data_IF_028774946651
#
_entry.id   IF_028774946651
#
_cell.length_a   1.000
_cell.length_b   1.000
_cell.length_c   1.000
_cell.angle_alpha   90.00
_cell.angle_beta   90.00
_cell.angle_gamma   90.00
#
_symmetry.space_group_name_H-M   'P 1'
#
loop_
_entity.id
_entity.type
_entity.pdbx_description
1 polymer ?
#
# COMPACT_ATOMS: atom_id res chain seq x y z
N UNK A 1 -8.48 -8.92 7.04
CA UNK A 1 -8.17 -7.42 5.96
C UNK A 1 -9.17 -6.60 6.65
N UNK A 2 -8.64 -4.92 6.62
CA UNK A 2 -9.60 -3.80 6.74
C UNK A 2 -9.73 -3.02 5.72
N UNK A 3 -10.87 -2.87 5.18
CA UNK A 3 -10.40 -1.41 4.17
C UNK A 3 -10.82 -0.22 4.88
N UNK A 4 -10.36 1.23 4.53
CA UNK A 4 -10.93 2.43 5.25
C UNK A 4 -10.94 2.84 3.29
N UNK A 5 -12.24 3.46 3.13
CA UNK A 5 -11.93 4.37 1.63
C UNK A 5 -11.85 5.40 1.97
N UNK A 6 -10.92 6.23 1.48
CA UNK A 6 -10.84 7.83 1.11
C UNK A 6 -11.57 8.24 1.47
N UNK A 7 -11.23 9.58 2.30
CA UNK A 7 -12.30 10.86 2.50
C UNK A 7 -11.72 11.35 1.45
N UNK A 8 -12.30 13.05 1.04
CA UNK A 8 -11.81 13.49 0.18
C UNK A 8 -10.61 14.72 0.68
N UNK A 9 -10.25 14.61 2.07
CA UNK A 9 -9.23 15.36 2.65
C UNK A 9 -7.82 14.34 2.72
N UNK A 10 -8.45 12.83 2.80
CA UNK A 10 -6.84 12.38 2.75
C UNK A 10 -6.71 11.84 1.40
N UNK A 11 -7.61 11.78 0.24
CA UNK A 11 -7.34 11.99 -1.15
C UNK A 11 -6.56 12.77 -1.54
N UNK A 12 -6.62 13.68 -0.90
CA UNK A 12 -6.04 15.41 -1.23
C UNK A 12 -4.41 15.02 -0.75
N UNK A 13 -4.31 14.68 0.47
CA UNK A 13 -3.46 14.21 1.05
C UNK A 13 -2.38 13.32 0.63
N UNK A 14 -3.30 12.06 -0.08
CA UNK A 14 -2.14 10.89 -0.69
C UNK A 14 -2.11 11.53 -2.26
N UNK A 15 -2.32 12.38 -2.81
CA UNK A 15 -2.21 12.54 -4.41
C UNK A 15 -1.21 13.71 -4.53
N UNK A 16 -0.53 14.36 -3.34
CA UNK A 16 0.30 15.20 -2.78
C UNK A 16 1.55 14.27 -2.97
N UNK A 17 1.86 12.99 -2.61
CA UNK A 17 3.14 12.09 -2.89
C UNK A 17 3.29 11.96 -3.95
N UNK A 18 4.65 12.09 -3.94
CA UNK A 18 5.20 12.06 -5.47
C UNK A 18 6.67 11.32 -5.26
N UNK A 19 6.66 10.54 -5.89
CA UNK A 19 8.19 10.22 -6.38
C UNK A 19 8.34 9.59 -7.97
N UNK A 20 9.98 9.31 -7.90
CA UNK A 20 10.48 9.56 -9.73
C UNK A 20 10.08 7.59 -9.48
N UNK A 21 10.27 7.51 -10.52
CA UNK A 21 10.63 5.59 -11.25
C UNK A 21 11.83 5.75 -11.23
N UNK A 22 12.94 6.01 -11.86
CA UNK A 22 14.09 6.37 -11.88
C UNK A 22 14.73 5.94 -10.28
N UNK A 23 14.01 6.78 -9.51
CA UNK A 23 14.76 6.64 -8.36
C UNK A 23 14.71 5.70 -7.09
N UNK A 24 13.98 4.61 -8.08
CA UNK A 24 13.54 3.14 -7.03
C UNK A 24 14.56 2.25 -6.78
N UNK A 25 14.09 1.70 -6.18
CA UNK A 25 15.82 0.19 -5.95
C UNK A 25 14.86 -1.04 -6.51
N UNK A 26 15.48 -1.91 -7.00
CA UNK A 26 14.94 -3.36 -7.13
C UNK A 26 14.98 -4.05 -5.89
N UNK A 27 13.96 -4.32 -5.02
CA UNK A 27 14.41 -5.06 -3.63
C UNK A 27 14.31 -6.37 -4.14
N UNK A 28 13.06 -6.63 -5.09
CA UNK A 28 13.47 -8.31 -5.81
C UNK A 28 12.27 -7.98 -6.75
N UNK A 29 12.65 -8.97 -7.61
CA UNK A 29 11.67 -9.41 -9.16
C UNK A 29 10.19 -8.70 -8.84
N UNK A 30 10.24 -7.89 -9.64
CA UNK A 30 8.10 -7.60 -9.38
C UNK A 30 7.93 -6.74 -8.03
N UNK A 31 9.09 -6.20 -7.43
CA UNK A 31 8.61 -5.17 -6.52
C UNK A 31 10.22 -4.71 -6.24
N UNK A 32 9.85 -2.94 -6.82
CA UNK A 32 10.54 -1.69 -6.52
C UNK A 32 10.36 -1.26 -5.01
N UNK A 33 11.38 -0.56 -4.89
CA UNK A 33 11.52 0.32 -3.45
C UNK A 33 11.91 1.41 -3.29
N UNK A 34 11.79 2.54 -2.58
CA UNK A 34 12.24 3.96 -2.61
C UNK A 34 13.29 4.12 -1.26
N UNK A 35 14.22 4.13 -1.73
CA UNK A 35 15.61 4.56 -0.43
C UNK A 35 15.10 5.65 0.32
N UNK A 36 15.12 5.17 1.74
CA UNK A 36 14.51 6.27 2.65
C UNK A 36 15.33 7.53 2.97
N UNK A 37 16.32 7.83 2.23
CA UNK A 37 16.86 9.35 1.86
C UNK A 37 16.15 9.91 1.06
N UNK A 38 15.31 9.50 -0.05
CA UNK A 38 14.89 10.16 -0.73
C UNK A 38 12.92 10.11 -0.55
N UNK A 39 12.76 9.75 0.85
CA UNK A 39 11.56 9.52 1.16
C UNK A 39 10.75 11.43 1.21
N UNK A 40 9.61 11.18 0.12
CA UNK A 40 9.27 12.33 0.29
C UNK A 40 8.69 12.93 1.79
N UNK A 41 8.39 14.31 2.36
CA UNK A 41 8.12 14.81 3.24
C UNK A 41 6.21 14.89 3.47
N UNK A 42 5.96 14.59 2.06
CA UNK A 42 4.07 14.60 1.89
C UNK A 42 3.92 12.94 2.59
N UNK A 43 4.58 11.88 2.21
CA UNK A 43 4.37 10.49 2.62
C UNK A 43 4.54 10.52 4.13
N UNK A 44 5.18 10.89 4.75
CA UNK A 44 5.19 11.07 6.54
C UNK A 44 3.93 12.04 6.84
N UNK A 45 3.60 13.05 6.23
CA UNK A 45 2.77 13.70 6.19
C UNK A 45 1.30 12.54 6.31
N UNK A 46 1.35 12.23 4.92
CA UNK A 46 0.22 11.18 5.01
C UNK A 46 0.00 10.21 6.16
N UNK A 47 0.85 9.90 6.53
CA UNK A 47 1.02 8.39 7.61
C UNK A 47 0.91 8.98 8.87
N UNK A 48 1.32 10.38 9.06
CA UNK A 48 0.88 10.71 10.22
C UNK A 48 -0.80 11.05 10.44
N UNK A 49 -1.02 11.75 9.60
CA UNK A 49 -2.37 11.78 9.38
C UNK A 49 -3.33 10.30 9.76
N UNK A 50 -3.18 9.77 8.31
CA UNK A 50 -3.45 8.23 8.84
C UNK A 50 -3.05 7.72 10.53
N UNK A 51 -2.07 7.98 11.02
CA UNK A 51 -2.62 7.76 12.78
C UNK A 51 -3.33 8.40 13.56
N UNK A 52 -3.55 9.72 13.17
CA UNK A 52 -4.21 10.70 13.90
C UNK A 52 -5.84 10.16 13.37
N UNK A 53 -6.00 9.99 12.58
CA UNK A 53 -7.72 9.77 11.67
C UNK A 53 -8.18 8.36 12.39
N UNK A 54 -7.53 7.29 11.82
CA UNK A 54 -7.75 5.90 11.75
C UNK A 54 -7.25 4.95 12.95
N UNK A 55 -6.10 5.38 13.90
CA UNK A 55 -5.16 4.78 14.43
C UNK A 55 -6.52 3.52 15.77
N UNK A 56 -7.40 4.60 16.02
CA UNK A 56 -8.59 4.16 17.25
C UNK A 56 -9.43 2.69 16.70
N UNK A 57 -9.93 2.85 15.52
CA UNK A 57 -10.51 2.01 14.58
C UNK A 57 -9.72 0.92 14.18
N UNK A 58 -8.78 1.38 13.96
CA UNK A 58 -8.01 -0.05 13.02
C UNK A 58 -7.40 -0.58 14.60
N UNK A 59 -7.03 -0.31 15.62
CA UNK A 59 -7.10 -0.62 17.49
C UNK A 59 -8.19 -1.40 17.28
N UNK A 60 -9.36 -1.14 17.29
CA UNK A 60 -10.45 -1.72 17.43
C UNK A 60 -11.10 -2.69 16.53
N UNK A 61 -10.86 -2.61 15.55
CA UNK A 61 -10.77 -3.72 14.39
C UNK A 61 -9.46 -4.69 15.09
N UNK A 62 -8.41 -4.85 15.84
CA UNK A 62 -7.38 -5.66 15.61
C UNK A 62 -8.15 -6.57 16.97
N UNK A 63 -8.63 -5.42 18.17
CA UNK A 63 -8.89 -6.05 19.32
C UNK A 63 -10.13 -7.33 19.24
N UNK A 64 -11.37 -7.03 18.06
CA UNK A 64 -12.05 -8.09 17.37
C UNK A 64 -11.76 -9.12 17.03
N UNK A 65 -10.28 -9.13 16.50
CA UNK A 65 -9.47 -10.10 16.08
C UNK A 65 -8.48 -10.65 16.69
N UNK A 66 -9.08 -10.59 18.56
CA UNK A 66 -8.05 -11.46 19.29
C UNK A 66 -6.26 -10.90 19.23
N UNK A 67 -5.60 -9.63 18.42
CA UNK A 67 -4.75 -8.90 18.55
C UNK A 67 -4.92 -8.36 19.15
N UNK A 68 -3.47 -7.18 19.94
CA UNK A 68 -3.12 -6.12 19.74
C UNK A 68 -1.82 -5.28 18.62
N UNK A 69 -1.75 -4.64 18.16
CA UNK A 69 -0.68 -3.98 17.52
C UNK A 69 0.14 -2.84 18.17
N UNK A 70 1.21 -3.25 18.05
CA UNK A 70 2.44 -2.40 18.59
C UNK A 70 2.31 -0.91 18.47
N UNK A 71 2.17 0.33 19.38
CA UNK A 71 2.31 1.28 18.86
C UNK A 71 2.91 2.06 17.88
N UNK A 72 4.57 1.36 18.17
CA UNK A 72 5.40 2.06 16.44
C UNK A 72 5.60 1.17 15.77
N UNK A 73 5.66 1.94 14.66
CA UNK A 73 6.12 0.69 13.55
C UNK A 73 7.66 0.24 13.50
N UNK A 74 7.19 -1.17 13.37
CA UNK A 74 8.48 -1.81 13.13
C UNK A 74 9.28 -1.24 12.08
N UNK A 75 8.57 -1.54 11.16
CA UNK A 75 9.37 -1.05 9.73
C UNK A 75 8.74 0.16 9.11
N UNK A 76 9.03 1.16 8.90
CA UNK A 76 8.34 2.24 7.47
C UNK A 76 8.33 3.44 8.82
N UNK A 77 8.14 4.35 7.54
CA UNK A 77 7.34 4.33 5.83
C UNK A 77 8.19 3.91 5.25
N UNK A 78 7.70 3.08 3.99
CA UNK A 78 7.73 2.86 2.93
C UNK A 78 7.59 3.00 1.33
N UNK A 79 8.22 3.48 0.54
CA UNK A 79 7.54 3.44 -0.88
C UNK A 79 7.20 2.44 -0.64
N UNK A 80 6.64 1.44 -2.26
CA UNK A 80 6.73 0.41 -3.05
C UNK A 80 6.15 0.79 -3.93
N UNK A 81 6.58 -0.25 -5.09
CA UNK A 81 5.65 -0.27 -6.34
C UNK A 81 6.01 -1.81 -6.80
N UNK A 82 4.90 -2.15 -6.26
CA UNK A 82 4.24 -3.51 -7.24
C UNK A 82 4.21 -3.84 -8.47
N UNK A 83 4.59 -4.26 -9.39
CA UNK A 83 4.81 -4.37 -11.33
C UNK A 83 3.87 -6.06 -10.99
N UNK A 84 4.64 -7.06 -10.13
CA UNK A 84 4.07 -8.68 -10.48
C UNK A 84 4.20 -9.06 -9.31
N UNK A 85 3.53 -10.13 -9.07
CA UNK A 85 3.83 -11.10 -8.26
C UNK A 85 3.00 -10.67 -6.72
N UNK A 86 3.17 -11.20 -5.41
CA UNK A 86 2.24 -11.27 -4.27
C UNK A 86 3.43 -10.79 -3.45
N UNK A 87 2.65 -9.59 -2.17
CA UNK A 87 3.24 -9.41 -1.17
C UNK A 87 2.63 -10.28 0.05
N UNK A 88 3.40 -10.98 0.77
CA UNK A 88 2.81 -11.65 1.62
C UNK A 88 3.40 -10.99 3.32
N UNK A 89 2.24 -11.14 4.03
CA UNK A 89 3.00 -10.64 5.64
C UNK A 89 3.17 -11.95 6.34
N UNK A 90 4.52 -11.64 7.48
CA UNK A 90 4.32 -12.78 8.59
C UNK A 90 3.06 -13.08 9.32
N UNK A 91 2.70 -13.74 9.87
CA UNK A 91 1.59 -13.86 10.83
C UNK A 91 1.27 -13.43 11.81
N UNK A 92 2.82 -12.51 12.74
CA UNK A 92 2.94 -11.48 13.63
C UNK A 92 2.80 -10.41 13.39
N UNK A 93 2.44 -10.13 12.26
CA UNK A 93 2.48 -8.91 11.55
C UNK A 93 1.17 -8.33 10.78
N UNK A 94 1.00 -6.83 11.16
CA UNK A 94 -0.21 -6.19 10.62
C UNK A 94 0.75 -4.97 9.75
N UNK A 95 0.35 -4.81 8.23
CA UNK A 95 0.85 -3.78 7.33
C UNK A 95 -0.27 -2.92 7.07
N UNK A 96 -0.29 -1.51 7.36
CA UNK A 96 -0.74 -0.26 6.67
C UNK A 96 -0.48 -0.21 5.36
N UNK A 97 -1.34 -0.17 4.41
CA UNK A 97 -1.14 0.14 2.86
C UNK A 97 -2.30 1.21 2.55
N UNK A 98 -1.28 2.04 2.29
CA UNK A 98 -2.08 3.12 1.79
C UNK A 98 -1.69 3.08 0.24
N UNK A 99 -2.85 3.70 -0.66
CA UNK A 99 -2.63 3.29 -2.09
C UNK A 99 -2.09 5.48 -2.72
N UNK A 100 -0.54 5.31 -3.36
CA UNK A 100 -0.79 6.76 -3.57
C UNK A 100 -0.34 6.44 -5.33
N UNK A 101 -0.16 7.85 -6.16
CA UNK A 101 -0.52 7.88 -6.71
C UNK A 101 1.17 7.08 -7.70
N UNK A 102 1.07 6.73 -9.11
CA UNK A 102 2.24 5.59 -9.55
C UNK A 102 3.53 6.95 -9.75
N UNK A 103 4.64 6.43 -9.54
CA UNK A 103 5.83 7.16 -9.77
C UNK A 103 5.79 7.78 -11.07
N UNK A 104 6.50 9.22 -11.00
CA UNK A 104 6.69 9.92 -11.88
C UNK A 104 7.66 9.62 -13.22
N UNK A 105 7.38 9.35 -14.64
CA UNK A 105 8.30 9.12 -15.17
C UNK A 105 8.99 10.02 -16.07
N UNK A 106 10.28 10.76 -15.47
CA UNK A 106 10.88 11.28 -16.40
C UNK A 106 10.77 11.44 -17.92
N UNK A 107 10.07 12.38 -18.58
CA UNK A 107 10.22 12.27 -20.28
C UNK A 107 11.83 12.89 -20.22
N UNK A 108 12.78 12.65 -21.11
CA UNK A 108 14.23 13.37 -21.21
C UNK A 108 13.46 14.33 -22.38
N UNK A 109 13.58 15.46 -21.99
CA UNK A 109 13.15 16.58 -23.21
C UNK A 109 14.38 16.27 -23.65
N UNK A 110 14.01 15.15 -25.21
CA UNK A 110 15.04 15.60 -26.41
C UNK A 110 15.40 17.01 -27.04
N UNK A 111 16.93 16.92 -26.47
CA UNK A 111 16.87 18.60 -27.28
C UNK A 111 16.41 18.83 -29.03
N UNK A 112 16.45 19.97 -29.04
CA UNK A 112 15.93 20.35 -30.46
C UNK A 112 16.67 19.64 -31.92
N UNK A 113 15.81 19.30 -33.10
CA UNK A 113 16.12 20.02 -34.09
C UNK A 113 15.44 19.23 -35.38
N UNK A 114 14.73 19.84 -35.99
CA UNK A 114 14.42 19.64 -37.55
C UNK A 114 12.73 19.26 -38.40
N UNK A 115 12.75 19.33 -39.39
CA UNK A 115 11.58 19.35 -39.71
C UNK A 115 11.56 18.04 -40.83
N UNK A 116 10.51 17.73 -40.99
CA UNK A 116 9.59 16.50 -42.23
C UNK A 116 9.73 15.38 -41.48
N UNK A 117 8.59 14.76 -42.02
CA UNK A 117 8.19 13.73 -42.57
C UNK A 117 7.42 12.54 -41.62
N UNK A 118 6.15 12.49 -42.05
CA UNK A 118 4.96 11.74 -41.36
C UNK A 118 5.73 10.26 -41.13
N UNK A 119 5.47 10.18 -39.65
CA UNK A 119 5.45 8.59 -39.05
C UNK A 119 3.99 8.80 -37.84
N UNK A 120 3.41 7.87 -38.39
CA UNK A 120 1.98 7.89 -37.01
C UNK A 120 2.75 7.68 -35.73
N UNK A 121 3.35 8.34 -34.69
CA UNK A 121 3.56 8.44 -33.38
C UNK A 121 1.73 8.63 -32.99
N UNK A 122 1.55 7.50 -32.46
CA UNK A 122 0.14 7.82 -31.46
C UNK A 122 1.12 8.71 -30.31
N UNK A 123 0.82 10.04 -30.33
CA UNK A 123 0.80 11.01 -29.18
C UNK A 123 1.17 10.11 -27.65
N UNK A 124 1.80 9.84 -26.46
CA UNK A 124 1.94 9.45 -25.46
C UNK A 124 0.73 10.25 -24.98
N UNK A 125 -0.75 9.44 -24.71
CA UNK A 125 -1.43 9.96 -24.55
C UNK A 125 -1.67 10.77 -22.74
N UNK A 126 -1.59 11.76 -22.98
CA UNK A 126 -1.29 12.72 -21.71
C UNK A 126 -2.98 12.82 -20.85
N UNK A 127 -3.45 11.58 -21.03
CA UNK A 127 -5.05 11.06 -21.19
C UNK A 127 -4.67 10.35 -19.71
N UNK A 128 -6.02 10.89 -18.73
CA UNK A 128 -5.79 10.47 -17.41
C UNK A 128 -4.75 9.41 -16.64
N UNK A 129 -4.68 10.11 -15.19
CA UNK A 129 -4.18 9.30 -14.31
C UNK A 129 -4.72 8.64 -13.92
N UNK A 130 -4.60 7.37 -14.26
CA UNK A 130 -5.83 5.84 -13.85
C UNK A 130 -5.84 6.11 -12.30
N UNK A 131 -6.89 6.43 -11.94
CA UNK A 131 -7.12 6.54 -9.95
C UNK A 131 -7.22 5.75 -9.39
N UNK A 132 -7.31 4.34 -9.99
CA UNK A 132 -7.97 2.91 -9.73
C UNK A 132 -6.83 2.17 -10.12
N UNK A 133 -6.36 1.23 -8.87
CA UNK A 133 -5.69 -0.51 -9.20
C UNK A 133 -6.41 -1.00 -9.06
N UNK A 134 -6.48 -2.28 -9.88
CA UNK A 134 -7.00 -3.70 -9.47
C UNK A 134 -5.91 -4.10 -8.91
N UNK A 135 -6.35 -5.09 -7.38
CA UNK A 135 -5.49 -5.75 -6.85
C UNK A 135 -6.13 -6.94 -6.32
N UNK A 136 -5.80 -8.34 -6.40
CA UNK A 136 -6.33 -9.09 -5.65
C UNK A 136 -6.05 -9.32 -3.89
N UNK A 137 -7.01 -9.08 -3.12
CA UNK A 137 -6.40 -9.39 -1.99
C UNK A 137 -6.60 -10.87 -1.66
N UNK A 138 -5.61 -11.61 -1.18
CA UNK A 138 -5.54 -13.18 -0.95
C UNK A 138 -5.68 -13.42 0.41
N UNK A 139 -6.56 -14.15 0.95
CA UNK A 139 -6.72 -14.18 2.91
C UNK A 139 -7.11 -16.09 3.05
N UNK A 140 -5.70 -16.40 3.74
CA UNK A 140 -5.83 -17.97 3.80
C UNK A 140 -7.01 -18.58 4.55
N UNK A 141 -7.34 -19.80 3.75
CA UNK A 141 -8.61 -20.52 4.28
C UNK A 141 -8.23 -21.52 4.91
N UNK A 142 -6.93 -22.35 4.45
CA UNK A 142 -6.62 -23.43 5.54
C UNK A 142 -5.22 -23.88 4.56
N UNK A 143 -4.25 -24.46 5.47
CA UNK A 143 -2.75 -24.63 5.07
C UNK A 143 -2.25 -24.56 3.50
N UNK A 144 -1.85 -24.20 2.31
CA UNK A 144 -1.83 -23.36 1.01
C UNK A 144 -2.92 -22.67 0.20
N UNK A 145 -4.29 -22.99 0.76
CA UNK A 145 -5.41 -22.52 -0.07
C UNK A 145 -5.50 -21.04 0.33
N UNK A 146 -6.39 -20.38 -0.42
CA UNK A 146 -6.31 -18.90 -0.44
C UNK A 146 -7.50 -18.51 -0.93
N UNK A 147 -8.22 -17.49 -0.21
CA UNK A 147 -9.36 -17.07 -0.69
C UNK A 147 -8.72 -15.85 -1.69
N UNK A 148 -9.08 -16.02 -3.09
CA UNK A 148 -9.12 -14.22 -3.95
C UNK A 148 -10.13 -13.64 -3.88
N UNK A 149 -9.66 -12.63 -3.64
CA UNK A 149 -11.01 -11.62 -4.17
C UNK A 149 -10.28 -10.02 -4.96
N UNK A 150 -10.48 -10.35 -6.06
CA UNK A 150 -10.41 -8.47 -6.81
C UNK A 150 -10.98 -7.38 -5.95
N UNK A 151 -10.21 -6.63 -5.74
CA UNK A 151 -10.69 -5.04 -5.03
C UNK A 151 -10.54 -4.08 -5.82
N UNK A 152 -11.05 -3.15 -6.37
CA UNK A 152 -10.69 -2.09 -7.06
C UNK A 152 -10.50 -0.91 -5.49
N UNK A 153 -9.14 -0.23 -5.57
CA UNK A 153 -8.54 0.94 -4.71
C UNK A 153 -8.18 2.02 -5.58
N UNK A 154 -8.67 3.02 -5.04
CA UNK A 154 -8.00 4.37 -6.03
C UNK A 154 -6.82 5.07 -4.78
N UNK A 155 -6.05 5.87 -5.22
CA UNK A 155 -5.37 6.72 -4.77
C UNK A 155 -5.55 7.42 -3.29
N UNK A 156 -5.82 6.88 -2.03
CA UNK A 156 -5.96 7.59 -0.87
C UNK A 156 -6.48 6.73 0.00
N UNK A 157 -7.18 5.09 -1.03
CA UNK A 157 -7.72 4.10 0.00
C UNK A 157 -6.50 3.65 0.96
N UNK A 158 -6.85 3.05 1.76
CA UNK A 158 -6.16 1.94 2.54
C UNK A 158 -6.60 0.89 2.65
N UNK A 159 -5.39 0.14 2.79
CA UNK A 159 -5.95 -1.12 3.26
C UNK A 159 -5.33 -2.07 4.41
N UNK A 160 -5.97 -2.16 5.17
CA UNK A 160 -4.77 -3.14 6.78
C UNK A 160 -5.01 -4.17 6.69
N UNK A 161 -3.63 -4.79 6.02
CA UNK A 161 -3.35 -6.56 5.99
C UNK A 161 -3.06 -6.92 7.28
N UNK A 162 -3.40 -8.27 7.79
CA UNK A 162 -3.31 -9.26 8.86
C UNK A 162 -2.55 -10.26 8.13
N UNK A 163 -1.15 -10.86 9.23
CA UNK A 163 -0.47 -11.93 8.68
C UNK A 163 -1.08 -12.65 8.46
N UNK A 164 -0.32 -13.41 7.12
CA UNK A 164 -1.28 -14.29 6.72
C UNK A 164 -1.55 -13.93 5.33
N UNK A 165 -2.08 -12.66 5.20
CA UNK A 165 -2.83 -11.91 3.82
C UNK A 165 -1.73 -11.65 2.92
N UNK A 166 -2.13 -11.82 1.70
CA UNK A 166 -1.80 -11.38 0.33
C UNK A 166 -2.12 -10.46 -0.12
N UNK A 167 -1.25 -9.30 -0.92
CA UNK A 167 -1.48 -8.91 -2.18
C UNK A 167 -0.85 -9.38 -3.44
N UNK A 168 -1.80 -9.20 -4.34
CA UNK A 168 -1.57 -9.82 -5.54
C UNK A 168 -1.67 -9.03 -6.46
N UNK A 169 -0.62 -8.14 -7.48
CA UNK A 169 -0.81 -7.72 -8.81
C UNK A 169 -0.84 -8.13 -9.62
N UNK A 170 -1.60 -8.43 -10.90
CA UNK A 170 -1.56 -8.48 -12.05
C UNK A 170 -1.30 -7.56 -13.31
N UNK A 171 -0.51 -6.99 -13.29
CA UNK A 171 -0.13 -6.35 -14.74
C UNK A 171 -0.54 -5.55 -14.82
N UNK A 172 -0.67 -4.38 -13.87
CA UNK A 172 -1.18 -3.11 -13.27
C UNK A 172 0.10 -2.44 -12.32
N UNK A 173 0.75 -2.12 -12.58
CA UNK A 173 1.61 -1.42 -11.63
C UNK A 173 0.95 -0.35 -10.50
N UNK A 174 1.29 -0.87 -9.09
CA UNK A 174 0.83 0.08 -7.69
C UNK A 174 1.51 0.14 -6.94
N UNK A 175 1.47 1.51 -6.64
CA UNK A 175 1.80 2.00 -5.68
C UNK A 175 1.59 2.45 -4.82
N UNK A 176 2.08 1.99 -3.56
CA UNK A 176 1.94 2.02 -1.93
C UNK A 176 2.66 2.67 -1.07
N UNK A 177 1.98 3.42 -0.22
CA UNK A 177 2.87 3.53 1.21
C UNK A 177 2.61 2.65 1.99
N UNK A 178 3.81 1.78 2.43
CA UNK A 178 3.19 0.98 3.50
C UNK A 178 4.19 0.89 4.82
N UNK A 179 3.72 1.00 6.25
CA UNK A 179 4.29 0.66 7.58
C UNK A 179 3.56 -0.46 7.86
N UNK A 180 4.88 -1.27 8.58
CA UNK A 180 4.36 -2.78 9.31
C UNK A 180 4.86 -2.30 10.46
N UNK A 181 3.46 -3.34 11.37
CA UNK A 181 3.55 -3.68 12.58
C UNK A 181 4.00 -4.62 13.30
N UNK A 182 4.06 -4.93 14.59
CA UNK A 182 4.19 -5.93 14.90
C UNK A 182 2.76 -6.21 15.94
N UNK A 183 2.76 -7.57 16.36
CA UNK A 183 0.89 -7.76 16.64
C UNK A 183 1.32 -8.73 17.78
N UNK A 184 0.67 -9.09 18.54
CA UNK A 184 0.73 -9.30 19.72
C UNK A 184 -0.58 -10.44 20.41
N UNK A 185 -1.00 -11.54 20.11
CA UNK A 185 -2.04 -12.14 20.82
C UNK A 185 -2.33 -11.76 21.76
N UNK A 186 -3.86 -11.33 21.69
CA UNK A 186 -4.50 -11.20 23.27
C UNK A 186 -4.37 -12.33 24.20
N UNK A 187 -3.80 -12.39 25.12
CA UNK A 187 -4.35 -13.92 25.83
C UNK A 187 -6.06 -14.27 26.20
N UNK A 188 -6.49 -15.29 25.73
CA UNK A 188 -7.97 -15.60 25.74
C UNK A 188 -7.96 -15.04 27.51
N UNK A 189 -8.76 -14.51 28.53
CA UNK A 189 -9.62 -13.73 29.37
C UNK A 189 -9.77 -15.19 30.12
N UNK A 190 -8.85 -15.96 31.00
CA UNK A 190 -9.33 -17.01 31.88
C UNK A 190 -10.77 -16.41 32.05
N UNK A 191 -11.87 -16.95 31.23
CA UNK A 191 -12.56 -17.09 32.76
C UNK A 191 -12.64 -17.68 34.35
N UNK A 192 -12.23 -16.28 34.82
CA UNK A 192 -12.16 -17.15 36.38
C UNK A 192 -13.56 -18.06 36.17
N UNK A 193 -13.78 -19.35 36.34
CA UNK A 193 -14.79 -19.85 36.66
C UNK A 193 -14.66 -20.63 38.28
N UNK A 194 -14.85 -19.17 39.05
CA UNK A 194 -15.18 -18.95 40.73
C UNK A 194 -17.06 -19.24 40.27
N UNK A 195 -17.14 -20.16 40.05
CA UNK A 195 -17.77 -21.10 41.30
C UNK A 195 -18.97 -20.41 41.76
N UNK A 196 -20.24 -21.09 41.56
CA UNK A 196 -20.99 -21.63 42.65
C UNK A 196 -22.03 -20.73 42.57
#
# INVERSE_FOLDING_TARGET
MLVLRRDAAFERSAGQVSCYFKDLETERQGLLKLPVSLMPKEALNLLNRFYKTYDEGVKDWARERNFNIERYPYLGPQILLLQSGDIQLSDDRVSVVIFIPRPKVIQEKEGIAAAGEEVSTKPPSIGLQETSFRISVQSPIGGPVFAASPTEFEVGDIAILEGGERLSGRGDDVCMLCALHRTNKIAPEKKDNNQM
#
